data_IF_987616919670
#
_entry.id   IF_987616919670
#
_cell.length_a   1.000
_cell.length_b   1.000
_cell.length_c   1.000
_cell.angle_alpha   90.00
_cell.angle_beta   90.00
_cell.angle_gamma   90.00
#
_symmetry.space_group_name_H-M   'P 1'
#
loop_
_entity.id
_entity.type
_entity.pdbx_description
1 polymer ?
#
# COMPACT_ATOMS: atom_id res chain seq x y z
N UNK A 1 12.95 0.26 4.80
CA UNK A 1 13.90 0.30 3.77
C UNK A 1 13.72 0.42 1.96
N UNK A 2 12.97 -0.80 1.80
CA UNK A 2 13.06 -1.37 0.35
C UNK A 2 12.24 -0.26 -0.13
N UNK A 3 11.19 0.70 -0.02
CA UNK A 3 10.55 1.80 -0.75
C UNK A 3 11.48 3.12 -1.04
N UNK A 4 12.49 3.56 0.23
CA UNK A 4 13.77 4.06 0.15
C UNK A 4 14.69 3.99 -1.07
N UNK A 5 14.93 2.86 -1.49
CA UNK A 5 15.61 2.30 -2.70
C UNK A 5 15.21 2.27 -4.17
N UNK A 6 13.86 2.67 -4.10
CA UNK A 6 13.43 3.09 -5.28
C UNK A 6 12.91 4.35 -5.64
N UNK A 7 13.28 5.54 -4.58
CA UNK A 7 13.38 6.86 -4.89
C UNK A 7 15.07 6.75 -5.38
N UNK A 8 16.11 6.28 -5.43
CA UNK A 8 17.27 6.32 -5.83
C UNK A 8 17.46 5.50 -7.31
N UNK A 9 16.18 5.36 -7.72
CA UNK A 9 16.01 5.34 -9.90
C UNK A 9 15.29 5.64 -10.26
N UNK A 10 15.59 7.23 -10.54
CA UNK A 10 14.94 8.12 -11.09
C UNK A 10 13.93 8.12 -12.66
N UNK A 11 14.79 6.77 -13.11
CA UNK A 11 14.07 6.86 -14.03
C UNK A 11 12.53 5.04 -14.16
N UNK A 12 12.68 4.68 -12.57
CA UNK A 12 11.46 3.67 -12.67
C UNK A 12 9.78 4.17 -13.12
N UNK A 13 9.46 3.76 -13.86
CA UNK A 13 8.08 4.22 -14.21
C UNK A 13 7.28 2.43 -14.21
N UNK A 14 8.45 1.11 -13.59
CA UNK A 14 6.99 0.40 -13.72
C UNK A 14 7.44 -0.49 -12.13
N UNK A 15 6.78 -0.87 -11.60
CA UNK A 15 6.67 -1.63 -10.46
C UNK A 15 6.06 -3.18 -10.18
N UNK A 16 6.60 -3.33 -9.64
CA UNK A 16 5.61 -5.16 -9.64
C UNK A 16 5.68 -5.55 -8.16
N UNK A 17 5.05 -5.87 -7.68
CA UNK A 17 5.67 -6.07 -6.22
C UNK A 17 4.17 -7.57 -5.85
N UNK A 18 4.86 -8.27 -4.99
CA UNK A 18 4.21 -9.62 -4.87
C UNK A 18 3.86 -10.27 -3.43
N UNK A 19 3.40 -10.59 -2.45
CA UNK A 19 3.58 -10.61 -1.28
C UNK A 19 3.98 -9.71 -0.23
N UNK A 20 4.13 -8.34 -0.55
CA UNK A 20 4.40 -7.59 0.10
C UNK A 20 3.48 -6.99 1.52
N UNK A 21 3.41 -7.43 2.29
CA UNK A 21 2.76 -6.83 3.85
C UNK A 21 2.40 -5.32 3.99
N UNK A 22 2.05 -4.63 2.73
CA UNK A 22 2.00 -3.10 2.69
C UNK A 22 1.41 -2.06 3.70
N UNK A 23 0.78 -2.84 4.44
CA UNK A 23 0.00 -2.29 5.56
C UNK A 23 0.35 -1.46 6.35
N UNK A 24 1.42 -1.74 7.11
CA UNK A 24 2.08 -1.06 8.70
C UNK A 24 2.98 0.11 7.77
N UNK A 25 3.09 0.11 6.45
CA UNK A 25 4.30 1.57 6.15
C UNK A 25 3.33 2.07 5.65
N UNK A 26 2.04 1.64 4.88
CA UNK A 26 1.17 3.33 4.39
C UNK A 26 0.92 4.52 5.34
N UNK A 27 0.58 3.96 6.46
CA UNK A 27 -0.07 4.44 7.30
C UNK A 27 0.51 4.96 8.73
N UNK A 28 1.82 4.00 9.00
CA UNK A 28 2.37 4.71 9.99
C UNK A 28 3.76 5.94 10.24
N UNK A 29 4.41 5.87 8.81
CA UNK A 29 5.85 6.84 9.09
C UNK A 29 5.85 7.57 7.86
N UNK A 30 4.58 7.78 7.07
CA UNK A 30 4.38 8.54 5.70
C UNK A 30 4.31 7.87 4.62
N UNK A 31 3.39 8.48 3.44
CA UNK A 31 3.30 7.66 2.39
C UNK A 31 4.65 7.02 2.00
N UNK A 32 5.19 6.18 1.77
CA UNK A 32 6.44 5.79 0.45
C UNK A 32 6.86 6.04 -0.63
N UNK A 33 4.87 5.30 -1.00
CA UNK A 33 4.82 5.99 -2.72
C UNK A 33 5.21 7.35 -3.27
N UNK A 34 4.78 8.25 -1.99
CA UNK A 34 5.35 9.62 -2.56
C UNK A 34 6.98 9.88 -2.92
N UNK A 35 7.61 8.63 -2.86
CA UNK A 35 8.93 8.84 -3.25
C UNK A 35 9.06 8.13 -4.30
N UNK A 36 7.75 7.66 -5.53
CA UNK A 36 7.57 7.23 -6.47
C UNK A 36 6.85 8.20 -7.43
N UNK A 37 7.42 9.45 -8.25
CA UNK A 37 6.85 10.40 -8.72
C UNK A 37 6.94 9.86 -10.35
N UNK A 38 7.50 8.72 -10.84
CA UNK A 38 7.79 8.86 -12.19
C UNK A 38 6.99 7.46 -12.48
N UNK A 39 6.57 6.79 -11.31
CA UNK A 39 5.62 5.52 -11.46
C UNK A 39 4.14 5.49 -12.48
N UNK A 40 3.89 4.70 -13.38
CA UNK A 40 3.20 4.92 -14.38
C UNK A 40 2.34 3.57 -14.13
N UNK A 41 3.05 2.18 -14.14
CA UNK A 41 2.37 1.31 -13.83
C UNK A 41 2.92 0.43 -12.78
N UNK A 42 1.96 0.15 -12.32
CA UNK A 42 1.98 -0.62 -10.77
C UNK A 42 0.85 -1.86 -10.68
N UNK A 43 1.77 -2.92 -10.21
CA UNK A 43 0.83 -4.41 -10.49
C UNK A 43 1.52 -5.32 -8.73
N UNK A 44 0.29 -5.28 -8.26
CA UNK A 44 0.18 -5.47 -7.02
C UNK A 44 -0.43 -7.02 -7.02
N UNK A 45 0.27 -8.10 -6.18
CA UNK A 45 -0.04 -9.60 -6.29
C UNK A 45 -0.45 -10.05 -4.95
N UNK A 46 -1.00 -10.74 -4.57
CA UNK A 46 -0.95 -11.41 -2.76
C UNK A 46 -0.86 -10.38 -1.82
N UNK A 47 -0.81 -8.92 -1.63
CA UNK A 47 -0.70 -8.06 -1.06
C UNK A 47 -1.68 -7.82 0.05
N UNK A 48 -1.49 -7.44 1.27
CA UNK A 48 -2.74 -6.87 1.83
C UNK A 48 -3.02 -5.75 2.25
N UNK A 49 -4.33 -4.95 2.11
CA UNK A 49 -4.85 -3.80 1.93
C UNK A 49 -6.11 -3.31 3.13
N UNK A 50 -5.88 -2.22 3.85
CA UNK A 50 -7.47 -1.96 4.78
C UNK A 50 -7.86 -0.85 2.90
N UNK A 51 -9.01 -0.78 2.80
CA UNK A 51 -9.84 0.81 1.79
C UNK A 51 -9.15 1.66 2.35
N UNK A 52 -8.88 2.25 3.30
CA UNK A 52 -8.06 3.77 3.28
C UNK A 52 -6.61 3.61 2.62
N UNK A 53 -5.51 2.33 3.04
CA UNK A 53 -4.30 2.38 2.52
C UNK A 53 -4.61 2.08 0.60
N UNK A 54 -5.15 1.58 0.27
CA UNK A 54 -5.77 1.91 -1.05
C UNK A 54 -6.07 3.36 -1.78
N UNK A 55 -6.52 3.55 -1.10
CA UNK A 55 -7.03 5.41 -1.33
C UNK A 55 -5.39 6.10 -1.49
N UNK A 56 -5.41 5.89 -0.27
CA UNK A 56 -3.98 6.86 0.07
C UNK A 56 -2.56 6.06 -0.63
N UNK A 57 -2.23 5.61 -1.01
CA UNK A 57 -1.74 5.05 -1.93
C UNK A 57 -2.00 5.72 -3.67
N UNK A 58 -3.01 5.75 -3.88
CA UNK A 58 -3.39 6.21 -4.94
C UNK A 58 -3.76 7.99 -5.05
N UNK A 59 -3.55 8.90 -4.24
CA UNK A 59 -3.38 9.64 -3.60
C UNK A 59 -2.43 10.34 -4.12
N UNK A 60 -1.29 9.51 -3.99
CA UNK A 60 0.18 9.79 -3.82
C UNK A 60 1.24 9.60 -5.08
N UNK A 61 0.60 9.18 -6.46
CA UNK A 61 1.04 8.64 -7.51
C UNK A 61 0.29 9.22 -8.89
N UNK A 62 0.52 10.27 -8.56
CA UNK A 62 -0.10 11.58 -9.46
C UNK A 62 0.55 11.35 -11.07
N UNK A 63 1.56 10.07 -11.49
CA UNK A 63 1.35 9.90 -13.25
C UNK A 63 1.64 8.42 -13.25
N UNK A 64 0.48 7.96 -12.05
CA UNK A 64 -0.13 6.38 -12.59
C UNK A 64 -1.18 5.86 -13.54
N UNK A 65 -0.67 5.49 -14.83
CA UNK A 65 -1.61 5.08 -15.93
C UNK A 65 -2.72 4.00 -15.71
N UNK A 66 -1.84 3.14 -14.90
CA UNK A 66 -2.28 1.51 -14.95
C UNK A 66 -1.93 1.26 -13.61
N UNK A 67 -3.17 0.21 -12.54
CA UNK A 67 -3.12 -0.32 -11.57
C UNK A 67 -3.67 -1.64 -12.16
N UNK A 68 -2.87 -2.95 -11.74
CA UNK A 68 -3.20 -4.01 -11.90
C UNK A 68 -3.53 -4.97 -10.28
N UNK A 69 -4.50 -5.05 -9.88
CA UNK A 69 -4.48 -5.86 -8.33
C UNK A 69 -4.40 -7.64 -8.42
N UNK A 70 -4.08 -8.36 -8.28
CA UNK A 70 -4.38 -9.72 -8.35
C UNK A 70 -4.17 -10.53 -7.16
N UNK A 71 -5.00 -11.16 -6.88
CA UNK A 71 -5.26 -12.31 -5.23
C UNK A 71 -4.90 -11.50 -4.14
N UNK A 72 -5.41 -10.23 -4.61
CA UNK A 72 -5.71 -9.23 -3.20
C UNK A 72 -6.61 -9.83 -1.65
N UNK A 73 -5.98 -9.43 -0.93
CA UNK A 73 -6.57 -9.81 0.88
C UNK A 73 -6.83 -8.49 1.57
N UNK A 74 -8.33 -8.21 1.40
CA UNK A 74 -8.84 -7.17 2.11
C UNK A 74 -8.35 -7.79 3.73
N UNK A 75 -7.60 -6.82 4.43
CA UNK A 75 -7.36 -6.89 5.70
C UNK A 75 -9.31 -6.23 6.06
N UNK A 76 -9.59 -7.12 6.62
CA UNK A 76 -11.34 -5.79 7.29
C UNK A 76 -9.63 -5.80 8.85
N UNK A 77 -9.99 -5.08 9.06
CA UNK A 77 -9.05 -5.02 10.38
C UNK A 77 -9.88 -5.61 11.83
N UNK A 78 -8.93 -6.01 12.18
CA UNK A 78 -10.15 -6.94 12.92
C UNK A 78 -10.51 -5.92 14.05
N UNK A 79 -12.53 -5.94 13.68
CA UNK A 79 -13.13 -5.20 14.23
C UNK A 79 -12.88 -6.13 15.93
N UNK A 80 -11.98 -5.51 16.95
CA UNK A 80 -11.85 -6.41 18.10
C UNK A 80 -12.87 -6.74 19.01
N UNK A 81 -13.84 -7.44 19.06
CA UNK A 81 -15.14 -8.10 19.66
C UNK A 81 -14.13 -8.43 20.69
N UNK A 82 -14.35 -7.50 21.62
CA UNK A 82 -13.47 -8.08 22.60
C UNK A 82 -12.36 -7.64 23.21
N UNK A 83 -12.44 -6.51 23.86
CA UNK A 83 -12.55 -6.76 25.23
C UNK A 83 -13.49 -5.24 25.53
N UNK A 84 -14.65 -5.36 25.69
CA UNK A 84 -15.47 -4.71 26.56
C UNK A 84 -16.87 -5.38 27.47
N UNK A 85 -16.23 -6.39 27.66
CA UNK A 85 -17.18 -6.68 29.16
C UNK A 85 -17.48 -6.36 30.73
N UNK A 86 -16.19 -5.27 30.71
CA UNK A 86 -16.65 -4.45 32.00
C UNK A 86 -17.73 -3.52 32.06
N UNK A 87 -18.24 -3.98 33.23
CA UNK A 87 -20.06 -3.85 33.56
C UNK A 87 -21.54 -4.39 32.70
N UNK A 88 -21.43 -5.51 33.73
CA UNK A 88 -22.35 -6.35 34.37
C UNK A 88 -22.08 -6.98 35.05
#
# INVERSE_FOLDING_TARGET
ALYAAFAKLPSLESVQLALVDTLIFVTGSGNLFNELPNVKFLKLNGCGFETEDLAALLGVLPNLEQLKLFNMFENVGDARVGDDLSEI
#
